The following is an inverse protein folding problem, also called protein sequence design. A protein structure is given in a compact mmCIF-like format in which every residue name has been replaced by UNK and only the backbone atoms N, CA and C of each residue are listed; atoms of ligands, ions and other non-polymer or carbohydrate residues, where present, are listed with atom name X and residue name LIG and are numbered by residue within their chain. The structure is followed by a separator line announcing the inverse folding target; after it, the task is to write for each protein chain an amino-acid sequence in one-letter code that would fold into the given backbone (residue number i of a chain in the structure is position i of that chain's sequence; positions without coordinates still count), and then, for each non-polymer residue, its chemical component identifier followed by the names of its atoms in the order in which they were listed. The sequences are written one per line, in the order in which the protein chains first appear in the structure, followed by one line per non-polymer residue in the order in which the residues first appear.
data_IF_419507263252
#
_entry.id   IF_419507263252
#
_cell.length_a   1.000
_cell.length_b   1.000
_cell.length_c   1.000
_cell.angle_alpha   90.00
_cell.angle_beta   90.00
_cell.angle_gamma   90.00
#
_symmetry.space_group_name_H-M   'P 1'
#
loop_
_entity.id
_entity.type
_entity.pdbx_description
1 polymer ?
#
# COMPACT_ATOMS: atom_id res chain seq x y z
N UNK A 1 -20.48 -7.41 11.45
CA UNK A 1 -19.33 -7.47 11.16
C UNK A 1 -18.72 -6.52 10.65
N UNK A 2 -17.90 -5.66 11.26
CA UNK A 2 -17.26 -4.64 11.01
C UNK A 2 -16.15 -4.94 10.21
N UNK A 3 -15.80 -4.29 9.15
CA UNK A 3 -14.65 -4.72 8.04
C UNK A 3 -13.97 -3.95 8.69
N UNK A 4 -13.16 -4.62 9.53
CA UNK A 4 -12.27 -3.48 10.60
C UNK A 4 -10.73 -3.53 9.43
N UNK A 5 -11.15 -3.25 7.97
CA UNK A 5 -9.54 -3.25 7.17
C UNK A 5 -9.08 -1.92 7.44
N UNK A 6 -7.58 -2.04 7.13
CA UNK A 6 -6.58 -0.88 7.62
C UNK A 6 -7.04 0.65 6.79
N UNK A 7 -7.52 1.27 6.64
CA UNK A 7 -8.09 2.45 6.09
C UNK A 7 -6.85 3.30 5.81
N UNK A 8 -6.20 3.21 4.23
CA UNK A 8 -5.34 3.82 4.23
C UNK A 8 -5.60 5.16 3.35
N UNK A 9 -5.98 5.69 3.83
CA UNK A 9 -6.77 7.40 3.68
C UNK A 9 -5.06 8.13 2.21
N UNK A 10 -6.55 8.73 1.20
CA UNK A 10 -4.99 9.48 0.56
C UNK A 10 -4.35 10.44 1.08
N UNK A 11 -4.67 10.83 2.35
CA UNK A 11 -4.10 12.44 3.42
C UNK A 11 -3.09 11.71 3.89
N UNK A 12 -3.60 10.66 5.07
CA UNK A 12 -2.43 9.67 5.69
C UNK A 12 -0.98 8.67 4.78
N UNK A 13 -1.55 8.83 3.88
CA UNK A 13 -0.72 8.28 3.02
C UNK A 13 0.57 9.31 2.24
N UNK A 14 -0.06 10.41 2.02
CA UNK A 14 0.35 11.74 1.67
C UNK A 14 1.72 12.56 2.96
N UNK A 15 0.98 12.47 4.34
CA UNK A 15 1.65 13.12 5.35
C UNK A 15 3.04 12.24 5.92
N UNK A 16 2.54 10.45 5.32
CA UNK A 16 3.95 9.54 5.82
C UNK A 16 5.08 9.54 4.71
N UNK A 17 4.88 10.07 2.86
CA UNK A 17 5.46 10.35 2.23
C UNK A 17 6.36 11.94 2.77
N UNK A 18 5.52 12.82 2.82
CA UNK A 18 6.21 14.56 3.47
C UNK A 18 6.90 13.89 4.74
N UNK A 19 6.99 13.24 5.60
CA UNK A 19 7.63 12.66 6.44
C UNK A 19 8.96 12.10 6.55
N UNK A 20 8.81 10.63 5.18
CA UNK A 20 10.41 11.00 5.02
C UNK A 20 11.53 11.72 3.98
N UNK A 21 10.66 12.50 3.47
CA UNK A 21 11.44 13.08 2.30
C UNK A 21 11.87 14.55 3.24
N UNK A 22 11.24 15.10 4.21
CA UNK A 22 12.12 15.82 5.34
C UNK A 22 12.97 15.09 6.39
N UNK A 23 13.41 13.67 6.13
CA UNK A 23 14.42 13.40 6.91
C UNK A 23 15.27 12.40 5.70
N UNK A 24 15.48 12.23 4.58
CA UNK A 24 15.88 11.57 3.47
C UNK A 24 15.14 12.17 2.18
N UNK A 25 15.76 12.89 1.82
CA UNK A 25 15.04 13.74 0.52
C UNK A 25 15.26 12.86 -1.38
N UNK A 26 15.85 11.95 -0.83
CA UNK A 26 15.96 10.41 -1.63
C UNK A 26 14.78 9.63 -1.51
N UNK A 27 13.89 9.46 -0.54
CA UNK A 27 12.93 9.27 -0.37
C UNK A 27 11.42 9.83 -1.52
N UNK A 28 12.16 10.80 -2.33
CA UNK A 28 11.10 11.08 -3.69
C UNK A 28 11.07 10.06 -4.21
N UNK A 29 11.79 8.86 -4.39
CA UNK A 29 11.74 7.46 -5.13
C UNK A 29 10.93 7.24 -4.24
N UNK A 30 9.93 6.17 -4.95
CA UNK A 30 8.81 5.37 -4.42
C UNK A 30 9.24 4.22 -3.89
N UNK A 31 10.45 3.85 -4.48
CA UNK A 31 11.06 2.44 -3.77
C UNK A 31 11.74 2.57 -2.71
N UNK A 32 12.41 3.40 -2.67
CA UNK A 32 13.35 3.71 -1.41
C UNK A 32 12.65 4.28 -0.51
N UNK A 33 11.34 4.95 -0.23
CA UNK A 33 10.22 5.39 0.33
C UNK A 33 9.59 4.05 0.96
N UNK A 34 9.08 3.34 0.56
CA UNK A 34 8.71 2.01 0.55
C UNK A 34 9.47 0.89 1.72
N UNK A 35 10.85 1.17 0.87
CA UNK A 35 11.87 0.37 1.74
C UNK A 35 11.90 0.86 3.43
N UNK A 36 11.88 2.38 3.57
CA UNK A 36 11.92 2.79 4.81
C UNK A 36 11.00 2.85 5.42
N UNK A 37 9.52 2.54 4.56
CA UNK A 37 8.36 2.38 5.81
C UNK A 37 8.60 0.48 5.92
N UNK A 38 8.87 -0.36 4.97
CA UNK A 38 9.35 -1.85 5.99
C UNK A 38 9.86 -2.13 6.54
N UNK A 39 11.51 -1.03 7.01
CA UNK A 39 12.63 -1.23 7.66
C UNK A 39 11.68 -0.52 9.21
N UNK A 40 10.87 0.65 8.78
CA UNK A 40 9.89 1.16 10.08
C UNK A 40 9.39 0.26 11.28
N UNK A 41 8.80 -0.68 10.07
CA UNK A 41 7.87 -1.80 10.90
C UNK A 41 8.75 -2.81 11.49
N UNK A 42 9.92 -3.13 10.49
CA UNK A 42 10.90 -4.16 11.12
C UNK A 42 11.40 -3.22 12.85
N UNK A 43 12.23 -2.26 12.88
CA UNK A 43 12.40 -1.82 13.65
C UNK A 43 11.50 -1.69 14.79
N UNK A 44 10.09 -1.16 14.97
CA UNK A 44 8.76 -1.25 15.77
C UNK A 44 9.13 -2.31 16.21
N UNK A 45 8.28 -3.50 15.25
CA UNK A 45 8.39 -5.18 16.13
C UNK A 45 9.56 -5.22 16.77
N UNK A 46 11.03 -5.22 16.30
CA UNK A 46 12.21 -5.48 17.19
C UNK A 46 12.28 -4.99 18.76
N UNK A 47 11.65 -3.31 18.46
CA UNK A 47 11.92 -2.91 20.09
C UNK A 47 10.47 -3.26 20.93
N UNK A 48 9.33 -4.12 20.57
CA UNK A 48 8.23 -4.38 21.44
C UNK A 48 8.74 -5.26 22.12
N UNK A 49 8.57 -5.02 23.70
CA UNK A 49 8.97 -6.11 24.88
C UNK A 49 7.90 -6.63 25.05
N UNK A 50 7.48 -7.78 24.70
CA UNK A 50 6.63 -8.67 24.65
C UNK A 50 7.38 -10.23 24.75
N UNK A 51 7.68 -10.66 25.97
CA UNK A 51 8.44 -12.14 26.27
C UNK A 51 8.01 -13.58 25.44
N UNK A 52 6.06 -13.02 25.64
CA UNK A 52 5.75 -14.33 25.05
C UNK A 52 5.63 -13.93 23.33
N UNK A 53 5.45 -13.38 22.49
CA UNK A 53 5.35 -12.79 21.26
C UNK A 53 6.88 -13.37 20.85
N UNK A 54 5.99 -14.35 19.55
CA UNK A 54 7.30 -14.65 18.60
C UNK A 54 7.50 -13.75 17.21
N UNK A 55 8.14 -13.22 17.81
CA UNK A 55 9.05 -11.90 16.80
C UNK A 55 8.87 -12.24 15.08
N UNK A 56 9.47 -13.68 14.99
CA UNK A 56 10.05 -13.62 13.85
C UNK A 56 8.39 -14.53 12.98
N UNK A 57 7.48 -15.07 13.79
CA UNK A 57 6.24 -15.38 12.98
C UNK A 57 5.30 -14.46 13.34
N UNK A 58 5.07 -13.21 14.12
CA UNK A 58 4.74 -11.82 13.42
C UNK A 58 5.41 -10.97 12.48
N UNK A 59 6.64 -11.48 11.74
CA UNK A 59 7.01 -10.74 11.11
C UNK A 59 6.75 -11.38 9.45
N UNK A 60 6.46 -12.42 9.88
CA UNK A 60 5.95 -13.58 8.74
C UNK A 60 4.75 -13.05 8.19
N UNK A 61 3.12 -12.75 9.52
CA UNK A 61 2.26 -12.31 9.41
C UNK A 61 1.99 -10.88 9.02
N UNK A 62 2.69 -9.95 8.98
CA UNK A 62 3.10 -8.83 8.74
C UNK A 62 3.06 -8.89 7.25
N UNK A 63 4.48 -9.53 7.06
CA UNK A 63 4.80 -9.76 5.31
C UNK A 63 3.38 -10.66 4.66
N UNK A 64 2.81 -11.40 5.02
CA UNK A 64 1.46 -12.02 4.61
C UNK A 64 0.90 -10.96 4.54
N UNK A 65 0.26 -10.24 5.72
CA UNK A 65 -0.68 -8.95 5.10
C UNK A 65 -0.37 -8.02 4.31
N UNK A 66 1.06 -7.70 4.19
CA UNK A 66 1.40 -6.30 3.36
C UNK A 66 0.88 -7.01 1.86
N UNK A 67 1.49 -8.65 1.57
CA UNK A 67 0.82 -8.74 0.05
C UNK A 67 -0.73 -9.04 -0.12
N UNK A 68 -1.62 -9.64 1.12
CA UNK A 68 -2.74 -9.08 0.63
C UNK A 68 -3.45 -7.80 0.76
N UNK A 69 -2.79 -6.81 1.25
CA UNK A 69 -3.13 -5.35 1.02
C UNK A 69 -2.94 -4.73 -0.71
N UNK A 70 -1.80 -5.50 -0.98
CA UNK A 70 -1.46 -5.59 -1.78
C UNK A 70 -2.38 -5.94 -3.32
N UNK A 71 -2.41 -7.03 -2.94
CA UNK A 71 -3.84 -8.02 -4.14
C UNK A 71 -4.89 -7.57 -4.11
N UNK A 72 -5.28 -6.84 -3.18
CA UNK A 72 -6.87 -6.35 -2.61
C UNK A 72 -6.71 -4.92 -3.34
N UNK A 73 -5.67 -4.09 -3.29
CA UNK A 73 -5.74 -2.75 -3.91
C UNK A 73 -5.38 -2.94 -5.57
N UNK A 74 -5.23 -3.88 -5.87
CA UNK A 74 -4.62 -4.30 -7.50
C UNK A 74 -6.17 -4.28 -8.19
N UNK A 75 -6.59 -5.93 -7.16
CA UNK A 75 -8.40 -5.95 -7.80
C UNK A 75 -9.34 -4.82 -7.70
N UNK A 76 -9.40 -3.91 -6.49
CA UNK A 76 -10.08 -2.84 -6.77
C UNK A 76 -9.47 -1.39 -8.06
N UNK A 77 -8.83 -1.79 -8.52
CA UNK A 77 -8.50 -0.81 -9.83
C UNK A 77 -9.28 -0.99 -10.84
N UNK A 78 -9.98 0.24 -11.27
CA UNK A 78 -11.22 -0.13 -12.19
C UNK A 78 -10.55 -0.21 -13.72
N UNK A 79 -10.75 -1.70 -13.92
CA UNK A 79 -10.55 -2.28 -15.03
C UNK A 79 -11.08 -0.91 -15.93
N UNK A 80 -10.11 -1.05 -17.09
CA UNK A 80 -10.90 -0.40 -18.27
C UNK A 80 -11.85 -1.00 -18.86
N UNK A 81 -13.08 -0.83 -19.38
CA UNK A 81 -13.96 -1.70 -20.23
C UNK A 81 -13.29 -1.58 -21.86
N UNK A 82 -12.96 -2.79 -21.72
CA UNK A 82 -12.49 -2.83 -23.60
C UNK A 82 -13.36 -1.71 -24.79
N UNK A 83 -12.52 -1.10 -25.13
CA UNK A 83 -12.84 0.33 -26.02
C UNK A 83 -13.81 -0.64 -27.19
N UNK A 84 -15.05 -0.21 -26.85
CA UNK A 84 -15.81 -0.67 -27.94
C UNK A 84 -15.55 0.31 -28.60
N UNK A 85 -14.99 0.13 -30.45
CA UNK A 85 -14.69 0.77 -30.93
C UNK A 85 -16.03 0.90 -31.77
N UNK A 86 -16.36 2.44 -31.87
CA UNK A 86 -17.38 3.17 -32.37
C UNK A 86 -17.83 2.63 -33.59
N UNK A 87 -18.16 1.22 -34.14
CA UNK A 87 -18.87 1.28 -35.27
C UNK A 87 -19.63 1.96 -35.83
N UNK A 88 -19.77 3.02 -36.71
CA UNK A 88 -20.78 3.53 -37.77
C UNK A 88 -21.07 4.82 -36.89
N UNK A 89 -20.86 5.75 -37.06
CA UNK A 89 -21.80 7.40 -36.93
C UNK A 89 -22.52 7.42 -38.33
N UNK A 90 -23.36 6.88 -38.68
CA UNK A 90 -24.48 7.49 -40.39
C UNK A 90 -24.34 8.49 -39.94
N UNK A 91 -24.27 9.50 -40.63
CA UNK A 91 -25.14 10.85 -40.88
C UNK A 91 -25.74 10.67 -42.02
N UNK A 92 -27.08 10.20 -42.11
CA UNK A 92 -27.67 10.89 -43.23
C UNK A 92 -27.84 12.50 -43.82
N UNK A 93 -28.12 12.72 -44.88
CA UNK A 93 -28.53 14.37 -45.38
C UNK A 93 -29.44 14.76 -45.25
#
# INVERSE_FOLDING_TARGET
MSDDGIQLSPQLMEELREALKKQDPRTTDDVLAMQYLVAAAGMMLSELNNAGMDKQDALNDLSGFMKHVFDYMEDQKPKMPPQQDAFGVWKPK
#
